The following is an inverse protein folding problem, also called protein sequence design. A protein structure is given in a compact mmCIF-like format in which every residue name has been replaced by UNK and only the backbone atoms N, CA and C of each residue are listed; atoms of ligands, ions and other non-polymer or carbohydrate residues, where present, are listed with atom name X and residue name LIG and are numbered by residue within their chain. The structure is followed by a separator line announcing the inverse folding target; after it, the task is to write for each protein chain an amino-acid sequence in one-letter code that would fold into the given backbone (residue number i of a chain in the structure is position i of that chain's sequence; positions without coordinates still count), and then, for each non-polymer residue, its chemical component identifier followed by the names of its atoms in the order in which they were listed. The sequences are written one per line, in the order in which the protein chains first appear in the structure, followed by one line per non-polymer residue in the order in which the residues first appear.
data_IF_427119895339
#
_entry.id   IF_427119895339
#
_cell.length_a   1.000
_cell.length_b   1.000
_cell.length_c   1.000
_cell.angle_alpha   90.00
_cell.angle_beta   90.00
_cell.angle_gamma   90.00
#
_symmetry.space_group_name_H-M   'P 1'
#
loop_
_entity.id
_entity.type
_entity.pdbx_description
1 polymer ?
#
# COMPACT_ATOMS: atom_id res chain seq x y z
N UNK A 1 -62.43 -49.21 10.96
CA UNK A 1 -62.42 -48.68 9.98
C UNK A 1 -60.79 -48.01 9.66
N UNK A 2 -60.41 -48.54 7.94
CA UNK A 2 -59.55 -47.93 7.20
C UNK A 2 -59.24 -46.51 7.09
N UNK A 3 -58.54 -45.68 7.66
CA UNK A 3 -58.32 -44.15 6.24
C UNK A 3 -58.07 -44.53 5.30
N UNK A 4 -58.08 -44.27 3.94
CA UNK A 4 -57.38 -44.33 3.10
C UNK A 4 -55.90 -43.55 3.07
N UNK A 5 -54.89 -44.39 3.09
CA UNK A 5 -53.41 -43.23 3.04
C UNK A 5 -53.48 -42.28 1.60
N UNK A 6 -53.64 -41.64 1.41
CA UNK A 6 -53.23 -40.63 -0.22
C UNK A 6 -51.79 -40.52 -0.36
N UNK A 7 -51.53 -42.07 -1.51
CA UNK A 7 -50.06 -41.56 -1.73
C UNK A 7 -50.28 -40.77 -2.80
N UNK A 8 -49.48 -39.56 -2.63
CA UNK A 8 -49.63 -38.54 -3.36
C UNK A 8 -48.22 -39.13 -4.64
N UNK A 9 -48.45 -39.18 -5.73
CA UNK A 9 -47.91 -39.81 -6.19
C UNK A 9 -46.86 -38.32 -7.00
N UNK A 10 -45.79 -38.51 -6.72
CA UNK A 10 -44.62 -37.03 -7.17
C UNK A 10 -44.07 -37.66 -8.45
N UNK A 11 -44.84 -37.40 -9.03
CA UNK A 11 -44.68 -37.92 -10.80
C UNK A 11 -44.05 -36.27 -11.00
N UNK A 12 -42.52 -35.73 -11.36
CA UNK A 12 -42.12 -35.03 -12.25
C UNK A 12 -41.82 -33.78 -11.18
N UNK A 13 -42.49 -33.72 -9.99
CA UNK A 13 -42.00 -32.13 -9.63
C UNK A 13 -40.74 -32.53 -9.11
N UNK A 14 -40.02 -33.62 -8.19
CA UNK A 14 -38.84 -33.82 -8.13
C UNK A 14 -37.94 -33.21 -8.75
N UNK A 15 -37.68 -33.41 -9.62
CA UNK A 15 -36.65 -33.35 -11.21
C UNK A 15 -36.80 -31.56 -11.40
N UNK A 16 -38.39 -31.15 -11.47
CA UNK A 16 -38.13 -29.69 -11.14
C UNK A 16 -37.47 -28.85 -10.44
N UNK A 17 -37.71 -28.93 -9.34
CA UNK A 17 -36.90 -28.94 -8.05
C UNK A 17 -35.46 -28.87 -8.28
N UNK A 18 -35.00 -29.85 -8.72
CA UNK A 18 -34.01 -30.20 -8.64
C UNK A 18 -33.43 -29.88 -9.57
N UNK A 19 -33.83 -29.34 -11.08
CA UNK A 19 -33.53 -28.17 -11.95
C UNK A 19 -33.14 -27.30 -11.40
N UNK A 20 -34.16 -26.24 -10.91
CA UNK A 20 -34.57 -25.40 -10.11
C UNK A 20 -33.01 -25.07 -9.13
N UNK A 21 -32.31 -26.24 -8.68
CA UNK A 21 -31.65 -25.88 -7.43
C UNK A 21 -30.08 -25.97 -8.32
N UNK A 22 -30.18 -26.66 -9.23
CA UNK A 22 -28.71 -26.31 -9.70
C UNK A 22 -28.76 -25.35 -10.80
N UNK A 23 -30.16 -24.67 -10.82
CA UNK A 23 -29.59 -23.08 -11.65
C UNK A 23 -29.42 -22.11 -10.70
N UNK A 24 -29.76 -22.25 -9.16
CA UNK A 24 -30.09 -21.62 -8.54
C UNK A 24 -28.19 -21.78 -7.75
N UNK A 25 -27.61 -22.95 -7.75
CA UNK A 25 -26.39 -23.07 -7.50
C UNK A 25 -25.29 -22.50 -8.50
N UNK A 26 -25.39 -22.81 -9.71
CA UNK A 26 -24.50 -22.10 -11.59
C UNK A 26 -24.70 -20.82 -11.08
N UNK A 27 -25.47 -20.00 -10.58
CA UNK A 27 -25.75 -18.41 -10.73
C UNK A 27 -24.85 -18.10 -9.66
N UNK A 28 -24.85 -18.99 -8.24
CA UNK A 28 -24.07 -18.29 -7.17
C UNK A 28 -22.88 -18.28 -7.47
N UNK A 29 -22.25 -19.60 -7.95
CA UNK A 29 -20.49 -19.75 -8.38
C UNK A 29 -20.42 -19.15 -9.21
N UNK A 30 -21.45 -18.84 -10.52
CA UNK A 30 -20.62 -17.60 -11.40
C UNK A 30 -20.72 -16.10 -10.62
N UNK A 31 -21.55 -15.78 -9.91
CA UNK A 31 -21.67 -14.85 -9.30
C UNK A 31 -20.42 -14.50 -7.89
N UNK A 32 -20.07 -15.84 -7.13
CA UNK A 32 -18.57 -15.70 -6.75
C UNK A 32 -17.28 -15.62 -7.23
N UNK A 33 -17.71 -15.97 -8.75
CA UNK A 33 -16.23 -15.66 -9.45
C UNK A 33 -16.02 -14.23 -10.33
N UNK A 34 -17.27 -13.71 -10.72
CA UNK A 34 -17.42 -12.39 -10.85
C UNK A 34 -16.50 -11.80 -9.88
N UNK A 35 -17.30 -11.79 -8.48
CA UNK A 35 -16.98 -10.83 -7.70
C UNK A 35 -15.65 -10.97 -7.31
N UNK A 36 -14.85 -12.19 -7.32
CA UNK A 36 -13.64 -12.47 -6.99
C UNK A 36 -12.84 -12.00 -8.18
N UNK A 37 -12.81 -11.81 -9.69
CA UNK A 37 -12.29 -10.76 -10.37
C UNK A 37 -12.26 -9.58 -10.14
N UNK A 38 -13.69 -9.32 -9.80
CA UNK A 38 -13.11 -7.50 -9.26
C UNK A 38 -12.91 -7.33 -8.00
N UNK A 39 -12.66 -8.13 -7.20
CA UNK A 39 -11.94 -7.19 -5.82
C UNK A 39 -10.39 -7.97 -6.16
N UNK A 40 -9.97 -8.46 -7.36
CA UNK A 40 -8.48 -9.08 -7.23
C UNK A 40 -8.03 -7.40 -8.75
N UNK A 41 -8.99 -7.31 -8.98
CA UNK A 41 -8.68 -5.92 -10.08
C UNK A 41 -8.93 -4.63 -9.25
N UNK A 42 -9.78 -5.07 -8.15
CA UNK A 42 -9.65 -3.52 -7.13
C UNK A 42 -8.50 -3.39 -6.26
N UNK A 43 -8.29 -4.51 -6.48
CA UNK A 43 -6.79 -4.68 -4.65
C UNK A 43 -5.54 -4.30 -6.06
N UNK A 44 -5.24 -5.10 -7.15
CA UNK A 44 -4.34 -4.56 -7.90
C UNK A 44 -4.27 -3.18 -8.55
N UNK A 45 -5.37 -2.19 -8.63
CA UNK A 45 -5.79 -0.79 -8.57
C UNK A 45 -5.07 0.00 -7.38
N UNK A 46 -5.26 -1.00 -6.06
CA UNK A 46 -4.80 0.07 -5.00
C UNK A 46 -3.53 -0.46 -4.76
N UNK A 47 -2.56 -2.09 -5.10
CA UNK A 47 -1.57 -1.97 -5.24
C UNK A 47 -0.60 -0.42 -5.81
N UNK A 48 -0.73 -0.46 -6.88
CA UNK A 48 -0.86 -0.02 -8.02
C UNK A 48 -0.91 1.48 -7.66
N UNK A 49 -1.72 1.88 -6.94
CA UNK A 49 -1.81 3.36 -6.67
C UNK A 49 -0.86 3.53 -5.40
N UNK A 50 -0.70 3.06 -4.02
CA UNK A 50 0.06 2.60 -3.76
C UNK A 50 1.80 2.83 -4.08
N UNK A 51 2.12 2.25 -5.01
CA UNK A 51 3.46 1.78 -5.66
C UNK A 51 3.59 3.26 -6.41
N UNK A 52 2.55 4.22 -7.02
CA UNK A 52 3.06 5.79 -7.94
C UNK A 52 2.95 6.27 -6.70
N UNK A 53 2.45 6.26 -5.70
CA UNK A 53 2.39 7.59 -4.32
C UNK A 53 3.81 7.38 -3.94
N UNK A 54 4.68 6.41 -3.55
CA UNK A 54 5.90 5.79 -3.16
C UNK A 54 6.61 5.95 -4.30
N UNK A 55 7.00 5.96 -5.43
CA UNK A 55 7.72 6.11 -6.46
C UNK A 55 7.77 7.48 -6.93
N UNK A 56 6.85 8.07 -6.71
CA UNK A 56 6.48 9.62 -7.32
C UNK A 56 7.01 10.52 -5.58
N UNK A 57 6.83 10.05 -4.70
CA UNK A 57 7.39 10.55 -3.10
C UNK A 57 8.84 10.48 -3.62
N UNK A 58 9.78 9.81 -3.73
CA UNK A 58 11.21 9.68 -4.22
C UNK A 58 11.91 9.85 -5.36
N UNK A 59 10.88 10.88 -6.21
CA UNK A 59 10.97 11.94 -7.39
C UNK A 59 11.29 10.48 -8.58
N UNK A 60 11.03 9.64 -8.61
CA UNK A 60 11.04 8.55 -9.69
C UNK A 60 9.72 8.60 -10.41
N UNK A 61 9.45 10.27 -11.03
CA UNK A 61 8.14 10.25 -11.84
C UNK A 61 8.23 9.96 -13.38
N UNK A 62 9.73 9.50 -14.19
CA UNK A 62 9.82 9.67 -15.65
C UNK A 62 9.33 7.80 -16.37
N UNK A 63 8.39 8.11 -16.74
CA UNK A 63 7.81 6.81 -17.46
C UNK A 63 6.93 5.97 -16.73
N UNK A 64 6.96 6.45 -15.56
CA UNK A 64 6.31 5.76 -13.86
C UNK A 64 4.94 5.32 -14.44
N UNK A 65 3.76 5.97 -15.43
CA UNK A 65 2.43 5.43 -15.54
C UNK A 65 2.49 3.66 -16.31
N UNK A 66 3.58 4.33 -17.29
CA UNK A 66 3.73 3.23 -18.22
C UNK A 66 4.58 1.96 -17.85
N UNK A 67 5.47 1.77 -16.74
CA UNK A 67 6.08 0.98 -15.87
C UNK A 67 5.13 0.56 -14.86
N UNK A 68 3.85 1.11 -14.63
CA UNK A 68 3.10 0.40 -13.42
C UNK A 68 2.12 -0.12 -14.09
N UNK A 69 1.59 0.50 -15.44
CA UNK A 69 0.56 -0.26 -16.41
C UNK A 69 0.95 -1.56 -17.21
N UNK A 70 2.30 -1.70 -16.80
CA UNK A 70 2.61 -3.26 -17.68
C UNK A 70 3.33 -3.89 -16.32
N UNK A 71 3.35 -3.22 -15.26
CA UNK A 71 3.59 -4.29 -14.01
C UNK A 71 3.15 -4.42 -13.12
N UNK A 72 1.62 -4.11 -13.50
CA UNK A 72 0.54 -4.50 -12.59
C UNK A 72 -0.36 -5.01 -13.76
N UNK A 73 -0.65 -4.64 -14.97
CA UNK A 73 -1.97 -4.88 -15.38
C UNK A 73 -1.57 -5.60 -16.58
N UNK A 74 -0.17 -5.93 -17.34
CA UNK A 74 0.12 -6.91 -17.97
C UNK A 74 0.29 -8.07 -17.93
N UNK A 75 0.50 -8.49 -16.63
CA UNK A 75 1.14 -9.74 -16.00
C UNK A 75 0.40 -11.05 -16.10
N UNK A 76 0.89 -12.25 -16.74
CA UNK A 76 -0.24 -13.64 -17.12
C UNK A 76 -0.92 -13.78 -15.89
N UNK A 77 -0.51 -13.25 -14.58
CA UNK A 77 -1.20 -13.81 -13.26
C UNK A 77 -2.56 -12.78 -13.49
N UNK A 78 -2.73 -11.63 -14.17
CA UNK A 78 -3.51 -10.04 -14.06
C UNK A 78 -4.41 -10.41 -15.70
N UNK A 79 -4.67 -11.44 -15.87
CA UNK A 79 -5.40 -11.73 -17.40
C UNK A 79 -6.61 -11.70 -17.03
N UNK A 80 -7.35 -10.68 -16.61
CA UNK A 80 -8.76 -11.24 -16.27
C UNK A 80 -9.90 -11.97 -17.60
N UNK A 81 -10.05 -12.13 -17.95
CA UNK A 81 -11.54 -12.19 -18.83
C UNK A 81 -12.94 -12.39 -18.93
N UNK A 82 -13.64 -11.79 -19.35
CA UNK A 82 -14.96 -11.97 -19.68
C UNK A 82 -15.53 -13.65 -19.70
N UNK A 83 -16.74 -14.14 -19.55
CA UNK A 83 -17.19 -15.37 -19.87
C UNK A 83 -16.90 -15.82 -21.36
N UNK A 84 -16.75 -15.20 -22.04
CA UNK A 84 -16.09 -14.97 -23.52
C UNK A 84 -14.87 -15.63 -24.02
N UNK A 85 -14.06 -15.54 -22.90
CA UNK A 85 -12.63 -15.44 -22.49
C UNK A 85 -12.17 -14.39 -23.21
N UNK A 86 -12.68 -13.34 -23.55
CA UNK A 86 -12.29 -11.55 -24.08
C UNK A 86 -11.35 -11.10 -22.50
N UNK A 87 -10.47 -10.66 -23.16
CA UNK A 87 -9.09 -9.65 -22.12
C UNK A 87 -11.04 -8.61 -21.56
N UNK A 88 -10.54 -8.21 -20.12
CA UNK A 88 -11.76 -7.25 -19.69
C UNK A 88 -11.08 -6.00 -19.20
N UNK A 89 -9.70 -6.42 -19.02
CA UNK A 89 -8.78 -5.02 -18.93
C UNK A 89 -7.23 -5.24 -19.96
N UNK A 90 -6.67 -4.16 -20.59
CA UNK A 90 -5.60 -4.08 -21.45
C UNK A 90 -4.69 -2.72 -20.23
N UNK A 91 -3.55 -3.21 -21.20
CA UNK A 91 -2.88 -2.62 -19.86
C UNK A 91 -2.44 -0.97 -20.82
N UNK A 92 -3.49 -0.46 -21.33
CA UNK A 92 -3.79 0.38 -22.16
C UNK A 92 -4.37 1.93 -21.56
N UNK A 93 -3.64 3.51 -21.98
CA UNK A 93 -4.22 4.48 -21.35
C UNK A 93 -5.66 4.22 -21.33
N UNK A 94 -6.50 3.90 -22.15
CA UNK A 94 -7.62 3.88 -22.46
C UNK A 94 -8.38 2.91 -20.89
N UNK A 95 -8.23 1.99 -20.42
CA UNK A 95 -8.30 0.70 -19.68
C UNK A 95 -7.83 1.26 -18.72
N UNK A 96 -6.93 1.94 -18.28
CA UNK A 96 -6.18 1.90 -17.00
C UNK A 96 -5.41 3.67 -17.23
N UNK A 97 -6.21 4.60 -16.76
CA UNK A 97 -5.84 5.55 -16.14
C UNK A 97 -4.85 5.92 -14.84
N UNK A 98 -3.32 6.30 -15.19
CA UNK A 98 -2.61 6.56 -14.33
C UNK A 98 -2.44 7.92 -13.87
N UNK A 99 -2.67 8.73 -13.04
CA UNK A 99 -2.43 10.31 -12.82
C UNK A 99 -1.75 10.10 -10.98
N UNK A 100 -0.91 11.58 -11.54
CA UNK A 100 0.12 11.80 -10.65
C UNK A 100 -0.47 13.65 -10.45
N UNK A 101 -0.58 13.47 -9.24
CA UNK A 101 -1.17 15.31 -8.66
C UNK A 101 -0.68 15.65 -7.80
N UNK A 102 0.76 16.58 -7.80
CA UNK A 102 0.77 17.54 -6.76
C UNK A 102 0.12 18.46 -6.00
N UNK A 103 -0.19 18.05 -4.84
CA UNK A 103 -1.05 18.82 -3.81
C UNK A 103 -0.33 19.85 -3.26
N UNK A 104 -0.88 20.58 -2.93
CA UNK A 104 -0.61 21.92 -1.81
C UNK A 104 0.04 21.37 -0.45
N UNK A 105 0.29 22.29 0.22
CA UNK A 105 1.24 21.89 1.43
C UNK A 105 0.16 22.13 2.33
N UNK A 106 -0.24 21.22 3.44
CA UNK A 106 -0.58 20.83 4.58
C UNK A 106 -1.08 22.23 5.68
N UNK A 107 -2.44 22.79 5.80
CA UNK A 107 -2.15 24.04 6.91
C UNK A 107 -1.45 23.53 8.12
N UNK A 108 -1.24 24.63 8.84
CA UNK A 108 -0.74 23.98 10.21
C UNK A 108 -1.23 23.20 10.69
N UNK A 109 -2.94 22.89 10.76
CA UNK A 109 -3.75 22.42 11.60
C UNK A 109 -3.49 21.00 11.25
N UNK A 110 -3.64 20.67 10.02
CA UNK A 110 -3.65 19.32 9.22
C UNK A 110 -2.48 18.88 9.25
N UNK A 111 -1.42 19.30 10.01
CA UNK A 111 0.16 18.76 10.01
C UNK A 111 -0.03 17.95 11.55
N UNK A 112 1.45 17.12 11.65
CA UNK A 112 1.63 15.85 12.70
C UNK A 112 1.60 17.64 13.75
N UNK A 113 1.23 16.68 14.66
CA UNK A 113 1.27 18.09 16.27
C UNK A 113 0.22 19.15 16.06
N UNK A 114 -0.05 19.53 14.96
CA UNK A 114 -0.77 20.95 15.14
C UNK A 114 0.26 22.19 14.65
N UNK A 115 -0.83 23.02 15.46
CA UNK A 115 0.16 24.86 15.44
C UNK A 115 0.73 24.70 16.37
N UNK A 116 1.03 23.79 17.10
CA UNK A 116 1.79 24.84 18.30
C UNK A 116 3.48 24.61 17.71
N UNK A 117 3.81 25.42 18.80
CA UNK A 117 5.37 26.06 18.44
C UNK A 117 5.94 24.74 18.62
N UNK A 118 6.05 24.08 20.00
CA UNK A 118 6.92 23.05 20.16
C UNK A 118 6.68 22.03 19.04
N UNK A 119 5.59 21.74 18.33
CA UNK A 119 5.17 20.75 17.46
C UNK A 119 6.20 21.13 16.42
N UNK A 120 5.74 22.80 15.62
CA UNK A 120 6.23 22.92 14.88
C UNK A 120 7.87 22.99 14.53
N UNK A 121 8.42 23.20 15.84
CA UNK A 121 9.97 23.02 15.75
C UNK A 121 10.30 21.55 16.12
N UNK A 122 9.47 20.55 16.50
CA UNK A 122 9.88 19.02 16.41
C UNK A 122 9.49 18.40 14.75
N UNK A 123 8.66 19.08 14.35
CA UNK A 123 8.69 18.77 12.49
C UNK A 123 9.75 19.06 11.76
N UNK A 124 9.85 20.50 12.39
CA UNK A 124 10.87 21.08 10.99
C UNK A 124 12.43 20.06 11.44
N UNK A 125 12.91 20.17 13.12
CA UNK A 125 14.00 19.49 13.21
C UNK A 125 13.75 17.61 13.16
N UNK A 126 12.78 17.34 12.82
CA UNK A 126 12.60 15.92 12.44
C UNK A 126 12.69 15.17 11.07
N UNK A 127 13.06 16.73 10.29
CA UNK A 127 12.48 16.94 8.90
C UNK A 127 10.96 16.02 8.40
N UNK A 128 10.10 16.52 9.27
CA UNK A 128 8.49 16.09 9.19
C UNK A 128 7.80 16.74 8.16
N UNK A 129 8.33 17.97 8.40
CA UNK A 129 7.41 19.09 8.07
C UNK A 129 6.44 18.58 6.49
N UNK A 130 6.04 18.77 6.39
CA UNK A 130 5.12 18.84 4.80
C UNK A 130 5.70 19.82 3.91
N UNK A 131 5.84 19.19 2.64
CA UNK A 131 6.65 19.78 1.81
C UNK A 131 5.51 19.99 0.66
N UNK A 132 4.90 19.43 0.90
CA UNK A 132 3.71 18.86 -0.60
C UNK A 132 3.08 17.29 -0.48
N UNK A 133 1.90 17.21 -0.79
CA UNK A 133 0.99 16.14 -0.97
C UNK A 133 1.73 15.83 -2.19
N UNK A 134 1.52 14.01 -2.14
CA UNK A 134 1.58 13.89 -3.46
C UNK A 134 0.02 12.77 -3.62
N UNK A 135 -0.39 13.31 -4.71
CA UNK A 135 -1.59 11.90 -4.74
C UNK A 135 -1.87 11.13 -5.89
N UNK A 136 -1.14 10.10 -5.78
CA UNK A 136 -1.14 8.75 -6.89
C UNK A 136 -2.64 8.51 -7.35
N UNK A 137 -3.74 8.75 -8.59
CA UNK A 137 -4.84 8.06 -9.19
C UNK A 137 -4.92 7.05 -9.88
N UNK A 138 -5.52 5.80 -9.78
CA UNK A 138 -5.49 5.06 -10.25
C UNK A 138 -6.87 4.17 -11.04
N UNK A 139 -7.62 4.37 -12.05
CA UNK A 139 -8.49 4.03 -12.57
C UNK A 139 -8.65 2.94 -13.70
N UNK A 140 -8.90 1.70 -12.89
CA UNK A 140 -9.29 0.86 -13.94
C UNK A 140 -11.15 0.79 -14.60
N UNK A 141 -10.84 0.24 -16.45
CA UNK A 141 -12.00 0.48 -16.77
C UNK A 141 -12.34 -0.92 -17.20
N UNK A 142 -13.02 -1.82 -16.46
CA UNK A 142 -13.14 -3.22 -17.13
C UNK A 142 -14.26 -3.12 -18.37
N UNK A 143 -13.60 -3.59 -19.36
CA UNK A 143 -14.98 -3.57 -20.79
C UNK A 143 -14.79 -5.35 -20.97
N UNK A 144 -16.16 -5.13 -21.29
CA UNK A 144 -16.29 -6.87 -21.59
C UNK A 144 -16.64 -6.83 -23.60
N UNK A 145 -16.29 -7.97 -23.72
CA UNK A 145 -16.59 -7.93 -25.36
C UNK A 145 -18.07 -7.96 -25.40
N UNK A 146 -18.55 -8.62 -24.56
CA UNK A 146 -20.17 -9.46 -24.85
C UNK A 146 -20.94 -8.09 -25.15
N UNK A 147 -21.96 -8.23 -26.27
CA UNK A 147 -22.42 -7.33 -27.09
C UNK A 147 -23.65 -7.45 -26.12
N UNK A 148 -24.17 -5.91 -25.73
CA UNK A 148 -25.63 -5.98 -25.21
C UNK A 148 -26.19 -6.44 -25.92
N UNK A 149 -26.55 -6.91 -27.43
CA UNK A 149 -27.47 -7.30 -27.93
C UNK A 149 -27.78 -9.49 -27.78
N UNK A 150 -26.62 -9.41 -26.92
CA UNK A 150 -26.71 -11.40 -26.55
C UNK A 150 -28.43 -11.94 -25.87
N UNK A 151 -28.39 -12.66 -26.47
CA UNK A 151 -29.84 -13.16 -25.94
C UNK A 151 -29.45 -14.13 -24.32
N UNK A 152 -30.48 -13.45 -23.37
CA UNK A 152 -30.40 -13.90 -21.60
C UNK A 152 -30.18 -15.61 -22.09
N UNK A 153 -29.58 -15.88 -21.98
CA UNK A 153 -29.34 -17.38 -21.40
C UNK A 153 -30.04 -18.05 -19.82
N UNK A 154 -30.58 -19.50 -19.78
CA UNK A 154 -31.31 -19.64 -18.84
C UNK A 154 -31.11 -19.31 -17.36
N UNK A 155 -29.86 -18.93 -16.95
CA UNK A 155 -29.49 -18.28 -15.84
C UNK A 155 -29.48 -17.08 -15.96
N UNK A 156 -29.90 -16.08 -16.69
CA UNK A 156 -30.04 -14.87 -16.61
C UNK A 156 -29.02 -13.46 -16.19
N UNK A 157 -27.44 -14.05 -16.61
CA UNK A 157 -26.29 -13.97 -15.96
C UNK A 157 -25.90 -12.56 -17.23
N UNK A 158 -26.53 -12.38 -17.61
CA UNK A 158 -26.41 -11.14 -18.82
C UNK A 158 -25.29 -10.18 -18.03
N UNK A 159 -26.31 -9.82 -17.00
CA UNK A 159 -26.42 -8.70 -15.75
C UNK A 159 -24.90 -8.88 -15.61
N UNK A 160 -23.97 -9.79 -15.11
CA UNK A 160 -22.36 -9.85 -14.78
C UNK A 160 -21.68 -9.15 -16.23
N UNK A 161 -21.68 -9.22 -17.06
CA UNK A 161 -21.39 -8.55 -17.89
C UNK A 161 -21.61 -7.61 -18.97
N UNK A 162 -22.42 -7.21 -18.73
CA UNK A 162 -22.99 -5.48 -19.23
C UNK A 162 -22.27 -4.50 -18.56
N UNK A 163 -22.29 -4.52 -17.63
CA UNK A 163 -22.48 -3.33 -16.38
C UNK A 163 -21.34 -4.10 -16.14
N UNK A 164 -20.12 -3.35 -15.83
CA UNK A 164 -18.94 -3.68 -14.93
C UNK A 164 -18.39 -2.20 -14.57
N UNK A 165 -18.31 -2.32 -12.89
CA UNK A 165 -17.79 -0.90 -12.64
C UNK A 165 -16.69 -0.10 -12.80
N UNK A 166 -16.50 1.02 -13.06
CA UNK A 166 -15.22 1.48 -13.22
C UNK A 166 -14.62 1.42 -11.63
N UNK A 167 -13.56 1.55 -11.43
CA UNK A 167 -12.52 1.02 -9.84
C UNK A 167 -11.62 2.02 -9.92
N UNK A 168 -11.76 3.04 -8.99
CA UNK A 168 -11.13 4.43 -8.89
C UNK A 168 -10.48 3.70 -7.39
N UNK A 169 -8.65 4.20 -7.49
CA UNK A 169 -7.86 4.52 -6.09
C UNK A 169 -7.12 5.25 -6.59
N UNK A 170 -7.02 5.83 -4.93
CA UNK A 170 -6.13 7.10 -4.86
C UNK A 170 -5.23 6.35 -3.18
N UNK A 171 -4.09 7.40 -3.78
CA UNK A 171 -3.32 7.17 -2.24
C UNK A 171 -2.50 8.51 -2.28
N UNK A 172 -2.67 9.12 -1.04
CA UNK A 172 -1.73 10.37 -0.87
C UNK A 172 -0.72 10.27 0.24
N UNK A 173 0.54 10.62 -0.10
CA UNK A 173 1.68 11.04 0.89
C UNK A 173 2.67 12.26 0.73
N UNK A 174 2.94 12.59 1.70
CA UNK A 174 3.82 13.61 2.38
C UNK A 174 5.38 13.31 1.41
N UNK A 175 5.16 14.43 0.74
CA UNK A 175 6.58 14.09 0.14
C UNK A 175 8.01 14.15 0.73
N UNK A 176 8.86 13.53 0.85
CA UNK A 176 9.88 13.79 1.57
C UNK A 176 9.99 13.54 3.38
N UNK A 177 8.73 13.71 3.88
CA UNK A 177 8.50 13.53 5.02
C UNK A 177 9.12 12.67 5.62
N UNK A 178 10.34 12.82 6.95
CA UNK A 178 11.20 11.98 7.34
C UNK A 178 11.61 10.99 6.84
N UNK A 179 11.96 11.36 5.18
CA UNK A 179 12.73 10.17 4.15
C UNK A 179 14.05 10.57 4.06
N UNK A 180 15.12 9.73 4.45
CA UNK A 180 16.83 9.96 4.56
C UNK A 180 17.26 9.01 3.83
N UNK A 181 17.83 9.37 2.55
CA UNK A 181 17.97 8.78 2.09
C UNK A 181 18.98 7.62 2.23
N UNK A 182 19.94 7.62 3.24
CA UNK A 182 21.24 7.00 3.84
C UNK A 182 20.72 7.35 5.13
N UNK A 183 21.83 5.73 6.16
CA UNK A 183 21.95 6.05 7.23
C UNK A 183 22.53 7.47 8.13
N UNK A 184 23.49 8.21 7.46
CA UNK A 184 24.64 9.08 7.89
C UNK A 184 23.15 10.20 7.76
N UNK A 185 22.18 10.42 6.54
CA UNK A 185 21.06 11.54 6.87
C UNK A 185 20.34 11.41 7.92
N UNK A 186 20.08 10.12 8.19
CA UNK A 186 19.07 9.67 9.76
C UNK A 186 19.84 10.42 11.07
N UNK A 187 21.60 9.60 10.85
CA UNK A 187 22.07 11.00 11.83
C UNK A 187 22.14 12.54 12.37
N UNK A 188 22.48 12.71 10.86
CA UNK A 188 22.42 13.97 10.75
C UNK A 188 21.15 14.77 11.40
N UNK A 189 20.05 13.99 10.86
CA UNK A 189 18.99 14.57 11.14
C UNK A 189 18.59 14.76 12.44
N UNK A 190 19.22 13.43 13.52
CA UNK A 190 18.85 13.23 14.56
C UNK A 190 20.03 14.01 15.25
N UNK A 191 21.21 14.04 15.21
CA UNK A 191 22.37 15.18 15.96
C UNK A 191 21.85 16.46 15.62
N UNK A 192 20.88 17.26 14.57
CA UNK A 192 20.64 18.03 14.93
C UNK A 192 19.21 18.60 15.12
N UNK A 193 18.43 17.44 15.61
CA UNK A 193 17.33 18.00 16.00
C UNK A 193 17.56 17.72 17.94
N UNK A 194 17.41 19.41 17.84
CA UNK A 194 17.31 20.71 19.28
C UNK A 194 16.67 19.84 20.41
N UNK A 195 15.32 19.85 19.94
CA UNK A 195 14.13 19.66 21.16
C UNK A 195 13.97 18.25 20.99
N UNK A 196 13.75 17.21 20.38
CA UNK A 196 13.70 16.00 20.72
C UNK A 196 15.01 14.82 20.73
N UNK A 197 15.91 15.28 20.58
CA UNK A 197 17.01 14.70 21.02
C UNK A 197 18.53 15.15 21.69
N UNK A 198 19.14 16.03 20.80
CA UNK A 198 20.46 16.36 20.51
C UNK A 198 20.45 17.39 22.33
N UNK A 199 19.20 18.07 22.93
CA UNK A 199 19.47 18.87 23.85
C UNK A 199 19.23 18.07 25.43
N UNK A 200 18.66 16.67 25.33
CA UNK A 200 18.86 15.77 26.55
C UNK A 200 20.32 14.88 26.28
N UNK A 201 20.76 14.58 25.20
CA UNK A 201 21.81 14.05 24.94
C UNK A 201 23.15 15.18 25.52
N UNK A 202 22.99 15.87 25.20
CA UNK A 202 24.13 16.84 25.71
C UNK A 202 24.14 16.97 27.24
N UNK A 203 22.86 17.47 27.64
CA UNK A 203 22.87 17.46 29.40
C UNK A 203 22.95 16.19 29.98
N UNK A 204 22.62 15.20 29.48
CA UNK A 204 23.61 13.99 29.72
C UNK A 204 24.65 13.38 29.72
N UNK A 205 25.24 13.89 28.06
CA UNK A 205 26.62 14.12 28.55
C UNK A 205 27.27 15.01 29.47
N UNK A 206 26.77 15.91 29.65
CA UNK A 206 27.01 17.09 30.35
C UNK A 206 27.93 16.40 32.27
N UNK A 207 26.55 15.83 32.36
CA UNK A 207 26.34 15.22 33.70
C UNK A 207 27.40 14.10 33.76
N UNK A 208 27.38 13.10 32.75
CA UNK A 208 28.64 12.03 32.75
C UNK A 208 29.81 12.73 32.87
N UNK A 209 30.21 13.12 32.22
CA UNK A 209 31.50 14.01 32.44
C UNK A 209 31.73 14.58 33.46
N UNK A 210 30.98 15.19 34.20
CA UNK A 210 31.12 15.48 35.63
C UNK A 210 31.19 14.83 36.28
N UNK A 211 30.77 13.28 36.59
CA UNK A 211 30.89 12.01 37.76
C UNK A 211 32.16 11.50 36.63
N UNK A 212 32.32 11.30 35.86
CA UNK A 212 33.69 11.03 35.17
C UNK A 212 34.96 11.30 35.84
N UNK A 213 34.83 13.29 35.25
CA UNK A 213 35.61 13.58 36.24
C UNK A 213 36.43 13.71 37.82
N UNK A 214 34.83 13.03 38.69
CA UNK A 214 34.93 12.24 39.78
C UNK A 214 35.64 11.05 40.36
N UNK A 215 34.85 9.92 39.24
CA UNK A 215 35.53 8.76 39.38
C UNK A 215 36.56 7.95 38.79
N UNK A 216 37.26 9.23 37.54
CA UNK A 216 37.99 8.52 37.27
C UNK A 216 39.38 8.29 37.52
N UNK A 217 39.73 8.91 38.98
CA UNK A 217 41.10 8.61 40.03
C UNK A 217 40.28 6.74 40.82
N UNK A 218 39.14 7.16 40.92
CA UNK A 218 38.55 5.84 41.48
C UNK A 218 38.36 4.25 40.64
N UNK A 219 38.45 4.97 39.46
CA UNK A 219 38.12 3.56 38.48
C UNK A 219 39.37 3.68 37.93
N UNK A 220 40.08 4.21 38.07
CA UNK A 220 41.60 3.85 37.23
C UNK A 220 42.14 2.72 38.10
N UNK A 221 41.90 2.38 39.88
CA UNK A 221 42.51 1.48 40.01
C UNK A 221 41.83 -0.13 39.88
N UNK A 222 40.27 -0.02 39.24
CA UNK A 222 39.97 -1.01 38.86
C UNK A 222 40.02 -1.17 37.28
N UNK A 223 41.11 -0.48 36.74
CA UNK A 223 41.41 -0.82 34.98
C UNK A 223 39.80 -0.60 34.44
N UNK A 224 38.81 0.31 34.81
CA UNK A 224 37.96 0.34 33.64
C UNK A 224 37.44 1.54 32.69
N UNK A 225 37.22 0.95 31.64
CA UNK A 225 37.27 1.78 30.35
C UNK A 225 36.87 3.23 30.87
N UNK A 226 37.25 4.09 30.60
CA UNK A 226 36.56 5.58 30.14
C UNK A 226 35.41 5.72 29.37
N UNK A 227 33.91 6.26 30.05
CA UNK A 227 32.89 6.10 29.57
C UNK A 227 32.86 6.71 28.21
N UNK A 228 32.14 6.22 27.02
CA UNK A 228 32.07 6.77 25.98
C UNK A 228 30.93 7.29 25.67
N UNK A 229 30.48 8.76 25.59
CA UNK A 229 29.62 9.48 25.32
C UNK A 229 29.24 9.72 23.48
N UNK A 230 29.68 8.75 22.82
CA UNK A 230 28.74 8.58 21.40
C UNK A 230 27.68 7.49 21.35
N UNK A 231 26.83 8.28 21.92
CA UNK A 231 25.34 7.55 21.62
C UNK A 231 24.77 7.39 19.97
N UNK A 232 25.29 7.75 19.18
CA UNK A 232 24.45 7.75 17.71
C UNK A 232 25.77 7.28 16.51
N UNK A 233 26.94 6.75 17.08
CA UNK A 233 28.14 6.07 16.13
C UNK A 233 28.04 4.69 16.10
N UNK A 234 27.63 3.88 17.29
CA UNK A 234 27.90 2.81 17.35
C UNK A 234 26.17 1.94 16.80
N UNK A 235 25.15 3.07 16.29
CA UNK A 235 24.09 2.91 15.64
C UNK A 235 24.47 3.12 14.07
N UNK A 236 25.88 3.36 13.78
CA UNK A 236 25.68 3.97 12.19
C UNK A 236 26.03 2.53 11.63
N UNK A 237 25.18 1.76 10.24
CA UNK A 237 25.76 1.15 9.72
C UNK A 237 24.71 -0.34 10.01
N UNK A 238 24.35 -0.30 11.46
CA UNK A 238 23.28 -1.65 12.18
C UNK A 238 21.95 -1.31 11.56
N UNK A 239 22.14 -1.73 9.92
CA UNK A 239 20.76 -2.20 9.58
C UNK A 239 20.71 -3.29 9.39
N UNK A 240 19.59 -3.86 9.78
CA UNK A 240 19.78 -5.88 9.63
C UNK A 240 20.19 -6.26 8.18
N UNK A 241 20.66 -7.13 8.01
CA UNK A 241 21.74 -7.45 6.72
C UNK A 241 20.97 -7.59 5.78
N UNK A 242 19.80 -8.18 5.63
CA UNK A 242 18.69 -8.44 4.77
C UNK A 242 18.09 -7.04 3.46
N UNK A 243 18.49 -5.68 4.39
CA UNK A 243 18.64 -4.44 3.34
C UNK A 243 19.93 -4.01 3.16
N UNK A 244 20.92 -4.72 3.33
CA UNK A 244 21.99 -4.48 2.27
C UNK A 244 22.40 -5.14 1.15
N UNK A 245 21.78 -6.09 0.62
CA UNK A 245 21.76 -6.91 -0.07
C UNK A 245 21.14 -6.73 -1.29
N UNK A 246 20.03 -5.83 -1.29
CA UNK A 246 19.55 -5.31 -2.28
C UNK A 246 19.86 -4.00 -3.64
N UNK A 247 20.95 -3.99 -2.86
CA UNK A 247 22.04 -2.16 -3.49
C UNK A 247 23.35 -2.71 -4.32
N UNK A 248 23.57 -4.21 -4.45
CA UNK A 248 24.64 -4.71 -5.22
C UNK A 248 24.38 -5.34 -6.47
N UNK A 249 23.56 -4.59 -7.44
CA UNK A 249 23.18 -5.33 -8.95
C UNK A 249 24.32 -4.23 -9.78
N UNK A 250 25.52 -4.56 -9.92
CA UNK A 250 26.05 -4.18 -11.02
C UNK A 250 27.98 -5.20 -10.71
N UNK A 251 28.51 -5.78 -11.37
CA UNK A 251 28.61 -6.61 -12.70
C UNK A 251 29.22 -7.94 -12.72
N UNK A 252 28.37 -8.60 -13.17
CA UNK A 252 29.60 -10.08 -14.29
C UNK A 252 28.36 -9.89 -15.26
#
# INVERSE_FOLDING_TARGET
MRRPSYVRTQDGQSLLEGMVALLVLGSIWAGVAWLGRLQDIALTTQHASGRAAFAAARQDTAGLPDRLREGFFDRPAHQWADRAGSRLLAATPDDVLISLDRGPVLSLLAQPGGSGSVATQLRSDWALHDTGLITARVVSRPTSALSHNRPDGILGLRILDISLPVLARHTSILIGAGHAPADTSVQRILRQSGLAWSGAANASKSAGRMVAGIMNDVDDGWDRPTPDFDWLLPWAGRVPGRHLSRAGGSDD
#
